data_IF_789506534671
#
_entry.id   IF_789506534671
#
_cell.length_a   1.000
_cell.length_b   1.000
_cell.length_c   1.000
_cell.angle_alpha   90.00
_cell.angle_beta   90.00
_cell.angle_gamma   90.00
#
_symmetry.space_group_name_H-M   'P 1'
#
loop_
_entity.id
_entity.type
_entity.pdbx_description
1 polymer ?
#
# COMPACT_ATOMS: atom_id res chain seq x y z
N UNK A 1 -22.65 -9.09 7.16
CA UNK A 1 -21.61 -8.37 6.81
C UNK A 1 -22.44 -7.32 7.25
N UNK A 2 -20.39 -6.75 8.77
CA UNK A 2 -21.40 -5.48 9.26
C UNK A 2 -20.86 -4.32 8.66
N UNK A 3 -22.08 -3.76 8.68
CA UNK A 3 -21.22 -1.59 8.63
C UNK A 3 -21.11 -0.91 9.88
N UNK A 4 -20.03 -0.30 9.74
CA UNK A 4 -20.01 0.86 10.79
C UNK A 4 -19.65 2.29 10.32
N UNK A 5 -20.89 3.10 10.56
CA UNK A 5 -20.32 4.21 10.14
C UNK A 5 -19.51 5.18 11.60
N UNK A 6 -18.78 5.35 10.42
CA UNK A 6 -17.15 6.22 11.50
C UNK A 6 -17.33 7.70 10.91
N UNK A 7 -16.90 8.56 11.46
CA UNK A 7 -16.26 10.22 11.38
C UNK A 7 -15.19 10.07 11.26
N UNK A 8 -14.37 10.96 10.00
CA UNK A 8 -13.23 11.41 9.56
C UNK A 8 -12.54 12.45 10.93
N UNK A 9 -11.74 11.81 11.15
CA UNK A 9 -11.01 12.35 12.31
C UNK A 9 -10.07 13.76 11.43
N UNK A 10 -9.21 13.08 10.90
CA UNK A 10 -8.53 14.29 9.92
C UNK A 10 -8.30 13.60 8.84
N UNK A 11 -7.65 14.53 7.70
CA UNK A 11 -7.29 14.67 6.41
C UNK A 11 -5.85 15.65 6.40
N UNK A 12 -5.02 14.22 5.69
CA UNK A 12 -3.62 15.17 4.77
C UNK A 12 -3.61 14.46 3.72
N UNK A 13 -3.16 15.42 2.65
CA UNK A 13 -2.19 15.11 1.90
C UNK A 13 -0.93 14.60 1.41
N UNK A 14 -0.28 13.69 1.14
CA UNK A 14 0.62 13.30 1.25
C UNK A 14 1.50 13.45 -0.29
N UNK A 15 0.90 13.75 -1.31
CA UNK A 15 1.42 13.70 -2.52
C UNK A 15 0.07 14.45 -3.34
N UNK A 16 0.68 15.01 -4.59
CA UNK A 16 -0.26 15.92 -4.83
C UNK A 16 -1.74 14.75 -5.62
N UNK A 17 -1.46 13.86 -5.47
CA UNK A 17 -2.53 12.38 -5.47
C UNK A 17 -3.20 11.79 -4.50
N UNK A 18 -2.66 11.61 -3.47
CA UNK A 18 -2.69 10.83 -2.35
C UNK A 18 -2.98 11.49 -1.00
N UNK A 19 -3.89 10.85 -0.65
CA UNK A 19 -4.81 11.61 0.30
C UNK A 19 -4.77 10.26 1.94
N UNK A 20 -4.26 11.17 3.11
CA UNK A 20 -4.75 10.37 4.53
C UNK A 20 -5.70 10.34 5.34
N UNK A 21 -6.58 9.40 5.36
CA UNK A 21 -7.52 9.54 6.43
C UNK A 21 -7.13 8.69 7.27
N UNK A 22 -7.78 9.71 9.13
CA UNK A 22 -7.97 8.83 9.95
C UNK A 22 -9.10 9.23 10.22
N UNK A 23 -9.51 8.15 10.46
CA UNK A 23 -11.37 7.71 10.84
C UNK A 23 -11.07 7.12 12.30
N UNK A 24 -12.77 7.48 12.66
CA UNK A 24 -13.31 6.49 14.45
C UNK A 24 -13.00 5.34 14.31
N UNK A 25 -12.22 4.33 15.12
CA UNK A 25 -12.11 3.30 15.52
C UNK A 25 -13.51 2.44 15.83
N UNK A 26 -13.92 1.80 15.48
CA UNK A 26 -15.07 1.26 16.28
C UNK A 26 -14.64 -0.16 17.49
N UNK A 27 -15.70 -0.14 17.98
CA UNK A 27 -14.99 -1.00 19.64
C UNK A 27 -14.93 -2.18 18.97
N UNK A 28 -13.60 -2.88 19.69
CA UNK A 28 -13.31 -4.45 18.80
C UNK A 28 -12.98 -4.99 17.68
N UNK A 29 -12.93 -3.67 16.95
CA UNK A 29 -12.59 -3.63 15.18
C UNK A 29 -10.99 -4.00 14.80
N UNK A 30 -10.36 -5.12 15.02
CA UNK A 30 -9.32 -5.71 14.34
C UNK A 30 -8.98 -6.42 13.11
N UNK A 31 -7.55 -6.20 12.50
CA UNK A 31 -7.32 -6.49 11.43
C UNK A 31 -5.98 -7.41 11.07
N UNK A 32 -5.64 -7.59 10.96
CA UNK A 32 -4.02 -8.35 10.30
C UNK A 32 -3.07 -7.24 9.42
N UNK A 33 -2.17 -6.61 9.87
CA UNK A 33 -1.75 -5.81 8.75
C UNK A 33 -1.12 -6.26 7.43
N UNK A 34 -1.73 -5.58 6.32
CA UNK A 34 -1.48 -5.91 4.85
C UNK A 34 -3.13 -6.05 4.74
N UNK A 35 -4.02 -6.38 5.76
CA UNK A 35 -5.36 -6.37 5.73
C UNK A 35 -6.25 -5.61 4.87
N UNK A 36 -7.66 -5.32 4.28
CA UNK A 36 -8.54 -4.59 3.38
C UNK A 36 -9.78 -4.29 4.23
N UNK A 37 -10.96 -3.18 4.05
CA UNK A 37 -12.06 -3.64 4.08
C UNK A 37 -12.56 -2.78 2.99
N UNK A 38 -13.86 -2.66 2.64
CA UNK A 38 -14.67 -1.68 1.68
C UNK A 38 -15.24 -0.79 2.37
N UNK A 39 -14.70 -0.01 2.21
CA UNK A 39 -15.54 1.81 2.62
C UNK A 39 -16.17 2.01 1.49
N UNK A 40 -17.31 2.85 1.84
CA UNK A 40 -18.02 3.66 1.41
C UNK A 40 -18.09 5.02 1.90
N UNK A 41 -18.15 6.12 1.22
CA UNK A 41 -19.14 7.46 1.61
C UNK A 41 -20.47 7.39 2.25
N UNK A 42 -20.93 8.04 3.41
CA UNK A 42 -22.17 7.87 3.84
C UNK A 42 -22.90 8.71 3.55
N UNK A 43 -23.26 8.92 2.07
CA UNK A 43 -24.48 9.77 1.57
C UNK A 43 -25.32 8.74 1.05
N UNK A 44 -26.59 9.15 0.96
CA UNK A 44 -27.69 8.37 -0.03
C UNK A 44 -27.22 8.26 -1.75
N UNK A 45 -26.26 8.45 -1.91
CA UNK A 45 -25.67 8.27 -3.24
C UNK A 45 -24.78 7.23 -3.44
N UNK A 46 -23.86 7.23 -2.54
CA UNK A 46 -22.13 6.65 -2.46
C UNK A 46 -22.22 5.20 -1.40
N UNK A 47 -23.37 5.30 -0.40
CA UNK A 47 -23.25 4.34 0.92
C UNK A 47 -23.26 2.65 0.10
N UNK A 48 -23.75 2.42 -1.12
CA UNK A 48 -23.74 1.48 -1.52
C UNK A 48 -22.86 1.04 -2.76
N UNK A 49 -21.72 2.21 -2.72
CA UNK A 49 -20.62 2.12 -4.06
C UNK A 49 -19.68 1.65 -3.08
N UNK A 50 -18.91 0.92 -3.17
CA UNK A 50 -17.95 -0.07 -1.88
C UNK A 50 -16.56 0.29 -2.75
N UNK A 51 -15.49 0.26 -2.19
CA UNK A 51 -14.52 0.32 -2.73
C UNK A 51 -13.41 -0.39 -1.70
N UNK A 52 -12.95 -1.45 -2.16
CA UNK A 52 -11.61 -1.46 -1.33
C UNK A 52 -10.67 -0.76 -0.73
N UNK A 53 -9.95 -0.44 0.01
CA UNK A 53 -8.91 -0.08 1.11
C UNK A 53 -8.01 -0.60 2.00
N UNK A 54 -7.04 -0.56 1.88
CA UNK A 54 -6.08 -1.29 2.78
C UNK A 54 -5.88 -0.50 4.34
N UNK A 55 -5.88 -1.01 4.95
CA UNK A 55 -5.84 -0.51 6.08
C UNK A 55 -3.64 -0.30 6.54
N UNK A 56 -3.84 0.95 6.76
CA UNK A 56 -2.20 1.57 6.88
C UNK A 56 -1.83 2.11 8.79
N UNK A 57 -2.73 2.12 9.54
CA UNK A 57 -2.27 2.10 10.67
C UNK A 57 -2.03 1.00 11.20
N UNK A 58 -1.80 0.80 12.52
CA UNK A 58 -1.83 -0.28 13.37
C UNK A 58 -2.97 -0.65 14.30
N UNK A 59 -3.07 -1.91 14.56
CA UNK A 59 -4.39 -2.50 15.71
C UNK A 59 -4.37 -1.55 17.06
N UNK A 60 -2.72 -1.17 17.65
CA UNK A 60 -2.41 -0.22 18.95
C UNK A 60 -3.06 1.37 18.57
N UNK A 61 -3.36 1.62 17.27
CA UNK A 61 -3.72 3.00 16.97
C UNK A 61 -5.46 3.14 17.72
N UNK A 62 -5.70 4.42 17.99
CA UNK A 62 -6.80 4.86 18.50
C UNK A 62 -7.98 5.22 17.59
N UNK A 63 -7.34 5.22 15.99
CA UNK A 63 -7.94 5.24 14.86
C UNK A 63 -7.83 3.95 13.95
N UNK A 64 -8.63 4.38 12.65
CA UNK A 64 -8.20 3.67 11.50
C UNK A 64 -8.21 4.35 10.17
N UNK A 65 -6.31 3.81 9.90
CA UNK A 65 -5.58 4.60 9.19
C UNK A 65 -5.84 3.91 7.76
N UNK A 66 -6.37 5.29 6.28
CA UNK A 66 -6.27 4.73 5.35
C UNK A 66 -5.17 5.85 4.25
N UNK A 67 -4.60 5.46 3.35
CA UNK A 67 -3.95 6.53 2.55
C UNK A 67 -4.51 5.65 1.13
N UNK A 68 -5.06 6.66 0.33
CA UNK A 68 -6.06 6.52 -0.73
C UNK A 68 -5.71 7.56 -1.81
N UNK A 69 -5.28 6.94 -2.87
CA UNK A 69 -5.05 7.53 -4.36
C UNK A 69 -6.38 7.78 -4.88
N UNK A 70 -6.34 9.56 -5.24
CA UNK A 70 -7.50 10.24 -5.35
C UNK A 70 -7.10 9.74 -7.22
N UNK A 71 -8.56 9.70 -7.45
CA UNK A 71 -8.68 10.20 -9.44
C UNK A 71 -9.58 10.84 -9.88
N UNK A 72 -9.07 12.34 -10.01
CA UNK A 72 -9.99 13.25 -10.20
C UNK A 72 -10.79 13.12 -11.53
N UNK A 73 -10.20 12.61 -12.66
CA UNK A 73 -10.95 11.97 -13.93
C UNK A 73 -11.73 10.92 -14.09
N UNK A 74 -11.82 9.79 -13.01
CA UNK A 74 -12.50 8.87 -12.96
C UNK A 74 -13.97 9.88 -11.52
N UNK A 75 -15.20 9.74 -12.34
CA UNK A 75 -16.52 9.65 -11.62
C UNK A 75 -16.82 8.99 -10.52
N UNK A 76 -15.81 8.33 -9.67
CA UNK A 76 -16.18 7.21 -8.40
C UNK A 76 -15.90 7.69 -7.25
N UNK A 77 -15.62 6.71 -6.43
CA UNK A 77 -16.13 7.12 -4.58
C UNK A 77 -14.67 7.74 -4.60
N UNK A 78 -13.34 7.68 -5.21
CA UNK A 78 -12.36 8.44 -5.40
C UNK A 78 -11.99 9.73 -5.21
N UNK A 79 -12.82 9.80 -6.22
CA UNK A 79 -12.86 11.89 -6.39
C UNK A 79 -14.08 12.50 -5.60
N UNK A 80 -14.77 11.79 -4.80
CA UNK A 80 -15.58 12.24 -3.70
C UNK A 80 -15.09 12.41 -2.21
N UNK A 81 -13.74 11.12 -1.85
CA UNK A 81 -12.88 11.50 -1.13
C UNK A 81 -12.06 12.50 -0.77
N UNK A 82 -11.75 13.24 -2.38
CA UNK A 82 -11.20 14.09 -2.45
C UNK A 82 -11.84 15.60 -1.53
N UNK A 83 -12.56 15.66 -1.37
CA UNK A 83 -13.61 16.92 -0.99
C UNK A 83 -14.27 16.44 0.25
N UNK A 84 -13.98 15.60 1.33
CA UNK A 84 -13.89 15.47 2.37
C UNK A 84 -12.97 15.82 3.30
N UNK A 85 -14.25 16.16 4.59
CA UNK A 85 -13.41 17.09 5.73
C UNK A 85 -13.08 16.11 6.98
N UNK A 86 -12.70 16.04 8.00
CA UNK A 86 -13.09 16.40 9.30
C UNK A 86 -14.88 16.28 9.88
N UNK A 87 -15.36 14.83 10.63
CA UNK A 87 -16.59 15.07 11.04
C UNK A 87 -17.97 14.47 9.37
N UNK A 88 -17.58 14.52 8.52
CA UNK A 88 -18.06 13.92 7.30
C UNK A 88 -17.84 12.13 8.22
N UNK A 89 -18.78 11.55 6.76
CA UNK A 89 -18.77 10.38 7.84
C UNK A 89 -18.34 9.03 6.30
N UNK A 90 -17.80 8.04 6.55
CA UNK A 90 -17.78 6.83 5.87
C UNK A 90 -18.28 5.85 6.57
N UNK A 91 -19.11 4.47 5.55
CA UNK A 91 -19.13 3.19 6.61
C UNK A 91 -18.11 2.25 5.89
N UNK A 92 -17.55 1.77 7.09
CA UNK A 92 -16.19 0.63 6.85
C UNK A 92 -16.77 -0.75 7.45
N UNK A 93 -16.78 -1.91 6.81
CA UNK A 93 -17.02 -3.07 6.40
C UNK A 93 -16.29 -4.37 7.37
N UNK A 94 -16.72 -5.28 6.64
CA UNK A 94 -15.94 -6.54 7.23
C UNK A 94 -14.33 -6.42 7.08
N UNK A 95 -13.51 -6.93 7.62
CA UNK A 95 -12.20 -7.02 6.99
C UNK A 95 -11.54 -8.19 6.26
N UNK A 96 -11.36 -7.68 5.10
CA UNK A 96 -10.46 -9.09 4.23
C UNK A 96 -9.31 -8.52 3.63
N UNK A 97 -8.58 -9.75 2.57
CA UNK A 97 -7.11 -8.86 2.29
C UNK A 97 -6.69 -10.65 2.04
N UNK A 98 -5.47 -10.76 1.54
CA UNK A 98 -4.78 -11.85 1.03
C UNK A 98 -3.63 -11.46 1.35
N UNK A 99 -2.90 -10.38 1.13
CA UNK A 99 -1.74 -10.03 1.87
C UNK A 99 -1.70 -10.28 3.89
N UNK A 100 -0.43 -10.36 3.70
CA UNK A 100 0.12 -10.57 5.36
C UNK A 100 1.51 -11.08 5.25
N UNK A 101 2.00 -10.53 5.92
CA UNK A 101 3.39 -11.50 6.50
C UNK A 101 3.80 -12.50 6.46
N UNK A 102 4.71 -13.32 5.82
CA UNK A 102 4.90 -14.53 6.04
C UNK A 102 6.33 -14.69 6.30
N UNK A 103 7.12 -13.93 6.50
CA UNK A 103 8.46 -14.02 6.85
C UNK A 103 9.23 -12.73 5.90
N UNK A 104 10.44 -12.88 6.06
CA UNK A 104 11.73 -12.02 5.63
C UNK A 104 11.93 -12.15 4.10
N UNK A 105 11.28 -10.72 3.31
CA UNK A 105 11.15 -11.17 1.95
C UNK A 105 11.70 -9.51 1.31
N UNK A 106 11.31 -9.42 0.15
CA UNK A 106 11.01 -8.50 -0.95
C UNK A 106 9.83 -8.40 -1.34
N UNK A 107 9.55 -6.21 -0.97
CA UNK A 107 8.08 -6.13 -0.89
C UNK A 107 8.31 -5.35 -2.46
N UNK A 108 7.70 -5.24 -3.61
CA UNK A 108 7.87 -4.67 -4.81
C UNK A 108 6.60 -4.20 -4.70
N UNK A 109 6.61 -2.88 -4.87
CA UNK A 109 5.05 -1.96 -4.53
C UNK A 109 5.17 -1.08 -6.09
N UNK A 110 3.77 -0.93 -6.52
CA UNK A 110 3.41 0.28 -8.19
C UNK A 110 2.30 1.27 -7.18
N UNK A 111 2.91 2.66 -7.23
CA UNK A 111 2.33 3.45 -6.30
C UNK A 111 1.24 3.24 -5.40
N UNK A 112 0.06 3.20 -5.67
CA UNK A 112 -0.80 3.13 -4.33
C UNK A 112 -0.59 1.31 -4.36
N UNK A 113 0.06 0.60 -4.67
CA UNK A 113 0.37 -0.59 -4.29
C UNK A 113 0.98 -0.96 -2.82
N UNK A 114 1.49 -0.05 -2.58
CA UNK A 114 2.74 0.22 -1.28
C UNK A 114 1.23 0.50 -0.32
N UNK A 115 0.31 0.62 0.51
CA UNK A 115 -0.22 0.84 1.10
C UNK A 115 -0.82 -0.72 1.55
N UNK A 116 -0.89 -1.73 1.65
CA UNK A 116 -0.77 -3.02 2.28
C UNK A 116 0.73 -3.06 3.03
N UNK A 117 1.64 -2.88 2.32
CA UNK A 117 2.80 -2.40 2.97
C UNK A 117 3.12 -1.78 4.12
N UNK A 118 2.91 -0.96 3.87
CA UNK A 118 2.81 0.15 5.04
C UNK A 118 2.82 0.10 6.29
N UNK A 119 1.55 -0.71 7.14
CA UNK A 119 1.23 -1.17 7.77
C UNK A 119 1.80 -2.58 8.45
N UNK A 120 2.37 -3.62 7.15
CA UNK A 120 3.22 -4.88 7.75
C UNK A 120 4.68 -3.53 8.05
N UNK A 121 4.95 -2.94 7.60
CA UNK A 121 6.40 -2.73 8.14
C UNK A 121 6.25 -1.92 9.31
N UNK A 122 5.14 -0.87 9.70
CA UNK A 122 5.14 -0.26 10.77
C UNK A 122 5.25 -1.13 11.66
N UNK A 123 4.26 -2.70 11.45
CA UNK A 123 4.14 -3.81 12.59
C UNK A 123 5.49 -3.96 12.80
N UNK A 124 6.06 -4.61 12.15
CA UNK A 124 7.61 -5.34 11.62
C UNK A 124 8.38 -4.20 12.64
N UNK A 125 8.48 -2.97 12.31
CA UNK A 125 9.25 -1.76 13.20
C UNK A 125 8.66 -2.18 14.96
N UNK A 126 7.59 -1.91 14.40
CA UNK A 126 6.75 -1.78 16.40
C UNK A 126 7.59 -3.01 16.42
N UNK A 127 7.92 -4.10 16.28
CA UNK A 127 8.47 -5.15 17.15
C UNK A 127 9.74 -5.86 17.17
N UNK A 128 10.85 -4.49 16.71
CA UNK A 128 11.98 -4.56 16.29
C UNK A 128 12.43 -6.08 14.85
N UNK A 129 11.75 -6.21 14.11
CA UNK A 129 11.74 -7.49 13.50
C UNK A 129 11.86 -6.89 11.75
N UNK A 130 12.09 -5.56 11.64
CA UNK A 130 12.08 -5.33 10.44
C UNK A 130 13.49 -5.60 9.97
N UNK A 131 14.25 -5.93 10.26
CA UNK A 131 15.37 -6.49 9.75
C UNK A 131 15.67 -7.66 8.51
N UNK A 132 16.07 -7.42 7.56
CA UNK A 132 15.79 -8.56 6.27
C UNK A 132 14.90 -8.41 5.30
N UNK A 133 14.17 -7.29 5.74
CA UNK A 133 13.00 -7.14 4.14
C UNK A 133 13.66 -6.24 3.72
N UNK A 134 13.10 -6.17 2.32
CA UNK A 134 13.66 -4.85 1.32
C UNK A 134 12.62 -4.40 0.70
N UNK A 135 12.21 -3.29 0.40
CA UNK A 135 11.14 -2.59 -0.46
C UNK A 135 11.44 -1.74 -1.80
N UNK A 136 11.14 -2.24 -2.76
CA UNK A 136 11.29 -1.67 -4.26
C UNK A 136 9.96 -1.43 -4.80
N UNK A 137 10.32 0.13 -4.82
CA UNK A 137 8.98 0.88 -4.58
C UNK A 137 8.69 1.52 -6.42
N UNK A 138 8.41 1.26 -6.62
CA UNK A 138 8.45 2.10 -8.44
C UNK A 138 6.78 2.76 -8.46
N UNK A 139 7.44 4.18 -8.84
CA UNK A 139 6.83 5.24 -9.59
C UNK A 139 6.93 5.93 -10.62
N UNK A 140 6.30 6.64 -10.95
CA UNK A 140 6.54 7.70 -12.43
C UNK A 140 7.55 8.86 -12.52
N UNK A 141 7.67 9.65 -10.86
CA UNK A 141 8.48 10.66 -10.60
C UNK A 141 8.59 10.85 -9.09
N UNK A 142 9.60 11.37 -8.73
CA UNK A 142 9.70 11.42 -6.99
C UNK A 142 8.36 12.23 -6.47
N UNK A 143 7.34 12.96 -7.03
CA UNK A 143 6.60 13.56 -6.11
C UNK A 143 5.70 12.48 -6.13
N UNK A 144 5.16 11.48 -6.82
CA UNK A 144 4.43 10.38 -6.46
C UNK A 144 5.22 8.99 -5.10
N UNK A 145 6.47 9.46 -4.45
CA UNK A 145 6.72 8.71 -3.62
C UNK A 145 6.09 8.94 -2.37
N UNK A 146 5.29 7.82 -1.92
CA UNK A 146 4.52 8.39 -0.83
C UNK A 146 4.99 7.54 0.76
N UNK A 147 5.17 8.60 1.52
CA UNK A 147 6.03 8.35 3.01
C UNK A 147 7.35 8.12 2.93
N UNK A 148 7.95 8.99 1.79
CA UNK A 148 9.41 8.16 1.78
C UNK A 148 10.42 8.35 2.63
N UNK A 149 10.06 9.04 3.65
CA UNK A 149 11.15 9.70 4.74
C UNK A 149 10.76 8.44 6.20
N UNK A 150 9.79 8.05 6.02
CA UNK A 150 8.97 6.83 7.18
C UNK A 150 9.77 5.75 6.72
N UNK A 151 9.63 5.35 5.09
CA UNK A 151 10.32 4.33 4.49
C UNK A 151 12.12 4.30 4.34
N UNK A 152 12.26 5.19 4.01
CA UNK A 152 13.79 5.25 4.82
C UNK A 152 14.29 5.18 6.35
N UNK A 153 13.67 5.88 7.18
CA UNK A 153 14.35 5.49 8.29
C UNK A 153 13.83 3.80 9.04
N UNK A 154 12.97 3.15 8.10
CA UNK A 154 12.79 1.52 8.77
C UNK A 154 13.55 1.10 7.95
N UNK A 155 13.97 1.36 6.87
CA UNK A 155 14.32 0.02 5.71
C UNK A 155 16.08 0.78 5.51
N UNK A 156 16.58 1.99 5.60
CA UNK A 156 17.66 1.98 5.30
C UNK A 156 18.16 2.17 3.65
N UNK A 157 19.06 1.74 3.37
CA UNK A 157 19.73 1.35 2.34
C UNK A 157 18.74 -0.09 1.47
N UNK A 158 18.01 -0.86 2.14
CA UNK A 158 16.87 -1.54 1.95
C UNK A 158 15.55 -1.18 1.30
N UNK A 159 15.47 0.50 1.27
CA UNK A 159 14.54 1.23 0.38
C UNK A 159 14.94 1.89 -1.21
N UNK A 160 14.64 0.97 -1.82
CA UNK A 160 15.16 1.25 -3.28
C UNK A 160 13.86 1.35 -4.36
N UNK A 161 13.91 3.34 -5.09
CA UNK A 161 12.74 3.75 -5.51
C UNK A 161 12.92 3.92 -6.92
N UNK A 162 12.75 3.05 -8.37
CA UNK A 162 12.94 3.42 -9.22
C UNK A 162 11.42 4.13 -10.07
N UNK A 163 12.37 4.99 -10.94
CA UNK A 163 11.38 6.07 -11.51
C UNK A 163 11.44 5.73 -13.05
N UNK A 164 9.78 5.77 -13.60
CA UNK A 164 9.75 5.50 -14.93
C UNK A 164 9.81 6.50 -15.93
N UNK A 165 9.43 7.77 -15.35
CA UNK A 165 8.99 8.57 -16.29
C UNK A 165 9.74 10.14 -15.91
N UNK A 166 10.93 9.91 -14.56
CA UNK A 166 11.63 10.61 -14.36
C UNK A 166 13.08 10.66 -14.16
N UNK A 167 14.09 11.04 -14.77
CA UNK A 167 15.49 10.74 -14.47
C UNK A 167 16.09 11.72 -13.78
N UNK A 168 16.60 11.27 -12.53
CA UNK A 168 16.96 11.70 -11.41
C UNK A 168 18.25 10.52 -11.27
N UNK A 169 19.50 11.61 -10.90
CA UNK A 169 20.98 10.37 -10.35
C UNK A 169 21.00 9.46 -9.23
N UNK A 170 19.95 10.33 -8.49
CA UNK A 170 19.62 9.07 -6.92
C UNK A 170 18.95 8.20 -7.07
N UNK A 171 17.95 7.83 -8.42
CA UNK A 171 17.35 6.76 -8.68
C UNK A 171 17.54 5.64 -9.92
N UNK A 172 17.42 4.89 -9.84
CA UNK A 172 17.33 4.09 -10.65
C UNK A 172 16.16 4.56 -12.12
N UNK A 173 16.23 4.38 -13.00
CA UNK A 173 15.06 4.74 -14.23
C UNK A 173 14.66 3.75 -14.81
N UNK A 174 13.68 3.60 -15.32
CA UNK A 174 12.98 2.72 -16.12
C UNK A 174 11.75 2.09 -15.28
N UNK A 175 11.06 0.88 -15.88
CA UNK A 175 10.68 -0.31 -15.62
C UNK A 175 11.41 -0.98 -14.80
N UNK A 176 10.78 -1.88 -13.51
CA UNK A 176 11.47 -3.07 -13.18
C UNK A 176 11.64 -3.78 -14.17
N UNK A 177 13.10 -4.46 -14.16
CA UNK A 177 13.19 -5.25 -15.42
C UNK A 177 13.63 -6.57 -14.34
N UNK A 178 13.98 -7.98 -15.25
CA UNK A 178 14.69 -9.22 -14.93
C UNK A 178 16.11 -8.46 -14.32
N UNK A 179 16.70 -7.37 -15.70
CA UNK A 179 18.64 -7.12 -15.00
C UNK A 179 18.41 -6.05 -13.49
N UNK A 180 17.07 -5.39 -13.49
CA UNK A 180 17.47 -4.57 -12.30
C UNK A 180 17.13 -5.03 -10.94
N UNK A 181 16.19 -6.62 -11.16
CA UNK A 181 15.78 -7.45 -9.85
C UNK A 181 17.03 -8.11 -9.44
N UNK A 182 17.95 -8.66 -10.85
CA UNK A 182 19.31 -9.13 -10.52
C UNK A 182 20.39 -8.51 -9.61
N UNK A 183 20.57 -7.27 -10.36
CA UNK A 183 21.36 -6.31 -9.86
C UNK A 183 21.19 -6.23 -8.29
N UNK A 184 19.96 -5.82 -7.93
CA UNK A 184 18.79 -5.39 -6.74
C UNK A 184 18.57 -6.36 -5.52
N UNK A 185 18.12 -7.46 -6.13
CA UNK A 185 17.68 -8.40 -4.91
C UNK A 185 19.21 -9.29 -4.71
N UNK A 186 19.60 -9.86 -5.14
CA UNK A 186 21.23 -10.47 -4.94
C UNK A 186 20.73 -11.86 -4.73
N UNK A 187 19.57 -12.03 -3.82
CA UNK A 187 18.98 -13.58 -3.48
C UNK A 187 17.60 -13.62 -3.58
N UNK A 188 17.31 -14.85 -4.34
CA UNK A 188 16.10 -15.21 -5.10
C UNK A 188 15.32 -16.03 -4.03
N UNK A 189 16.35 -16.78 -3.21
CA UNK A 189 15.72 -17.77 -2.48
C UNK A 189 15.28 -17.51 -1.00
N UNK A 190 13.99 -16.75 -0.84
CA UNK A 190 13.05 -16.14 -0.02
C UNK A 190 11.94 -15.27 -0.47
N UNK A 191 11.08 -14.91 -0.05
CA UNK A 191 9.65 -14.41 0.35
C UNK A 191 9.90 -13.32 -0.73
N UNK A 192 8.33 -13.25 -1.56
CA UNK A 192 8.08 -11.74 -2.52
C UNK A 192 6.56 -11.53 -2.29
N UNK A 193 6.45 -10.12 -1.86
CA UNK A 193 5.13 -9.58 -1.71
C UNK A 193 4.57 -8.42 -2.83
N UNK A 194 4.20 -8.30 -3.78
CA UNK A 194 3.95 -7.81 -4.72
C UNK A 194 2.36 -7.39 -4.77
N UNK A 195 2.41 -5.73 -4.91
CA UNK A 195 1.02 -5.18 -4.96
C UNK A 195 0.93 -4.23 -5.96
N UNK A 196 0.60 -3.67 -7.28
CA UNK A 196 0.62 -2.58 -8.03
C UNK A 196 -0.52 -2.91 -9.12
N UNK A 197 -0.36 -2.04 -10.07
CA UNK A 197 -1.28 -2.06 -11.25
C UNK A 197 -1.12 -3.48 -12.08
N UNK A 198 -2.00 -4.12 -12.59
CA UNK A 198 -2.04 -4.95 -13.28
C UNK A 198 -1.01 -5.27 -13.96
N UNK A 199 -0.47 -4.72 -15.04
CA UNK A 199 0.61 -4.33 -16.36
C UNK A 199 1.91 -5.40 -15.43
N UNK A 200 1.90 -4.10 -14.26
CA UNK A 200 3.45 -4.42 -13.84
C UNK A 200 3.07 -5.56 -12.81
N UNK A 201 2.01 -6.24 -11.88
CA UNK A 201 1.92 -7.49 -11.18
C UNK A 201 2.10 -8.61 -12.12
N UNK A 202 1.77 -8.27 -13.51
CA UNK A 202 1.83 -9.58 -14.13
C UNK A 202 3.39 -9.66 -15.13
N UNK A 203 3.76 -8.78 -15.37
CA UNK A 203 5.01 -8.53 -15.73
C UNK A 203 6.15 -9.21 -14.56
N UNK A 204 6.25 -8.56 -13.33
CA UNK A 204 6.52 -8.94 -12.05
C UNK A 204 6.63 -10.79 -12.00
N UNK A 205 5.33 -11.34 -12.24
CA UNK A 205 5.13 -12.82 -12.49
C UNK A 205 6.08 -13.22 -13.04
N UNK A 206 5.73 -13.48 -14.58
CA UNK A 206 7.03 -13.77 -15.27
C UNK A 206 8.56 -13.60 -15.08
N UNK A 207 8.98 -12.55 -14.71
CA UNK A 207 10.48 -12.22 -14.17
C UNK A 207 10.96 -12.97 -12.83
N UNK A 208 9.67 -13.01 -12.21
CA UNK A 208 10.35 -14.04 -11.06
C UNK A 208 10.78 -15.11 -11.02
N UNK A 209 9.24 -15.60 -12.18
CA UNK A 209 9.29 -17.04 -12.53
C UNK A 209 11.21 -17.50 -13.20
N UNK A 210 11.00 -16.65 -14.36
CA UNK A 210 12.36 -16.55 -14.84
C UNK A 210 13.89 -16.46 -14.22
N UNK A 211 13.70 -15.74 -12.84
CA UNK A 211 14.83 -15.81 -11.50
C UNK A 211 14.80 -17.26 -11.29
N UNK A 212 13.76 -18.41 -10.79
CA UNK A 212 13.88 -19.09 -10.23
C UNK A 212 12.54 -19.09 -8.89
N UNK A 213 12.10 -18.15 -8.74
CA UNK A 213 10.99 -18.16 -7.59
C UNK A 213 9.66 -18.87 -7.41
N UNK A 214 9.65 -19.81 -6.79
CA UNK A 214 8.32 -20.54 -6.94
C UNK A 214 7.40 -19.90 -6.81
N UNK A 215 6.02 -20.11 -6.82
CA UNK A 215 4.99 -19.94 -6.77
C UNK A 215 4.72 -19.54 -5.18
N UNK A 216 4.86 -20.57 -4.10
CA UNK A 216 4.74 -20.63 -2.72
C UNK A 216 5.47 -19.80 -2.21
N UNK A 217 6.86 -19.08 -2.85
CA UNK A 217 7.51 -17.74 -2.27
C UNK A 217 6.87 -16.50 -2.94
N UNK A 218 5.42 -16.47 -3.43
CA UNK A 218 4.95 -15.55 -3.60
C UNK A 218 3.47 -15.32 -3.31
N UNK A 219 3.65 -13.91 -2.19
CA UNK A 219 1.95 -13.40 -1.92
C UNK A 219 1.41 -11.83 -3.00
N UNK A 220 0.17 -11.86 -3.40
CA UNK A 220 -0.11 -11.14 -4.37
C UNK A 220 -1.65 -10.80 -4.02
N UNK A 221 -1.39 -9.20 -4.16
CA UNK A 221 -3.06 -9.11 -4.84
C UNK A 221 -2.86 -8.23 -5.54
N UNK A 222 -4.41 -8.16 -6.21
CA UNK A 222 -5.18 -8.05 -7.20
C UNK A 222 -6.02 -6.89 -6.93
#
# INVERSE_FOLDING_TARGET
MAEHIVKIISTDDLTHDVKRFRVEKPSGYTFVPGQATDLSVNTPELKNKKRPFTFTGLNSDPYLEFIIKIYPSHNGVTKELDSLKPGDELIVRDVWGAITYQGKGVFIAGGAGITPFISIFRDLESRDEIDGNMLIFANKTEADIIQPEEFRKMLGDNFINILSEEKLSKYPHGMISEEFLRSTVGNFNRKFYLCGPPPMMNALKGQLASLGVGKEALTVEF
#
